data_IF_378034495700
#
_entry.id   IF_378034495700
#
_cell.length_a   1.000
_cell.length_b   1.000
_cell.length_c   1.000
_cell.angle_alpha   90.00
_cell.angle_beta   90.00
_cell.angle_gamma   90.00
#
_symmetry.space_group_name_H-M   'P 1'
#
loop_
_entity.id
_entity.type
_entity.pdbx_description
1 polymer ?
#
# COMPACT_ATOMS: atom_id res chain seq x y z
N UNK A 1 2.21 19.71 -25.52
CA UNK A 1 2.31 19.45 -23.95
C UNK A 1 1.28 18.26 -23.83
N UNK A 2 1.96 16.75 -23.14
CA UNK A 2 0.68 15.56 -23.26
C UNK A 2 1.16 15.96 -21.67
N UNK A 3 -0.61 15.89 -21.26
CA UNK A 3 -1.14 15.74 -19.75
C UNK A 3 -1.08 14.04 -19.73
N UNK A 4 0.00 13.32 -19.23
CA UNK A 4 -0.50 12.15 -19.08
C UNK A 4 -1.50 11.70 -18.10
N UNK A 5 -2.46 11.88 -18.54
CA UNK A 5 -3.71 10.73 -17.37
C UNK A 5 -3.18 9.69 -17.48
N UNK A 6 -2.88 9.35 -16.04
CA UNK A 6 -2.41 8.25 -15.14
C UNK A 6 -4.10 7.79 -14.98
N UNK A 7 -4.67 7.09 -16.04
CA UNK A 7 -5.98 6.19 -15.67
C UNK A 7 -5.52 5.05 -15.00
N UNK A 8 -5.87 5.38 -13.53
CA UNK A 8 -5.30 4.09 -12.78
C UNK A 8 -7.18 3.17 -12.82
N UNK A 9 -7.13 2.51 -14.13
CA UNK A 9 -7.46 1.33 -14.30
C UNK A 9 -7.51 -0.30 -13.09
N UNK A 10 -8.32 0.01 -12.25
CA UNK A 10 -8.13 -0.73 -10.94
C UNK A 10 -8.81 -2.09 -11.82
N UNK A 11 -8.25 -2.91 -11.99
CA UNK A 11 -8.14 -4.37 -12.31
C UNK A 11 -10.01 -4.78 -11.48
N UNK A 12 -10.58 -5.17 -12.26
CA UNK A 12 -11.96 -6.20 -11.48
C UNK A 12 -12.84 -5.82 -10.45
N UNK A 13 -13.40 -4.51 -10.73
CA UNK A 13 -14.71 -4.46 -10.01
C UNK A 13 -14.57 -3.67 -8.57
N UNK A 14 -13.29 -3.43 -7.30
CA UNK A 14 -13.17 -2.64 -6.63
C UNK A 14 -13.49 -1.37 -6.61
N UNK A 15 -14.66 -0.68 -5.98
CA UNK A 15 -14.88 0.65 -5.62
C UNK A 15 -13.45 0.54 -4.51
N UNK A 16 -12.13 0.96 -4.28
CA UNK A 16 -11.21 1.61 -2.98
C UNK A 16 -12.03 2.23 -2.49
N UNK A 17 -12.34 2.24 -1.55
CA UNK A 17 -12.86 3.38 -0.63
C UNK A 17 -11.30 4.90 -0.61
N UNK A 18 -12.28 6.16 -1.00
CA UNK A 18 -11.06 7.03 -0.64
C UNK A 18 -11.24 7.23 1.15
N UNK A 19 -10.11 6.73 1.26
CA UNK A 19 -9.52 7.26 2.73
C UNK A 19 -8.87 8.12 3.02
N UNK A 20 -8.97 8.62 4.30
CA UNK A 20 -8.40 9.80 4.54
C UNK A 20 -6.83 9.48 5.52
N UNK A 21 -5.81 10.14 4.98
CA UNK A 21 -4.35 9.24 5.06
C UNK A 21 -4.09 10.16 5.99
N UNK A 22 -3.92 11.67 5.57
CA UNK A 22 -3.66 12.83 6.38
C UNK A 22 -3.02 12.60 7.85
N UNK A 23 -4.43 11.88 8.51
CA UNK A 23 -3.95 11.29 10.30
C UNK A 23 -3.93 10.31 10.49
N UNK A 24 -3.40 9.82 9.48
CA UNK A 24 -2.91 8.01 9.44
C UNK A 24 -1.79 7.59 10.58
N UNK A 25 -2.22 6.91 11.57
CA UNK A 25 -0.67 6.68 12.05
C UNK A 25 0.32 5.78 11.56
N UNK A 26 1.62 6.08 11.11
CA UNK A 26 2.05 5.31 10.65
C UNK A 26 3.23 4.08 11.37
N UNK A 27 3.39 3.03 11.42
CA UNK A 27 4.41 2.52 11.96
C UNK A 27 5.52 2.01 11.08
N UNK A 28 6.88 2.08 11.05
CA UNK A 28 8.11 1.81 10.08
C UNK A 28 8.26 0.43 10.45
N UNK A 29 8.82 -0.71 9.18
CA UNK A 29 9.19 -1.85 9.56
C UNK A 29 10.66 -1.97 10.32
N UNK A 30 11.37 -0.31 9.34
CA UNK A 30 12.75 -0.35 9.81
C UNK A 30 13.05 1.30 9.92
N UNK A 31 14.57 1.44 9.95
CA UNK A 31 14.83 2.73 10.09
C UNK A 31 15.97 3.27 8.52
N UNK A 32 15.56 1.99 8.21
CA UNK A 32 16.51 2.57 6.68
C UNK A 32 15.86 2.55 5.25
N UNK A 33 16.98 2.25 4.61
CA UNK A 33 17.00 2.04 3.42
C UNK A 33 15.68 0.74 3.03
N UNK A 34 14.66 1.17 2.20
CA UNK A 34 13.81 -0.25 1.73
C UNK A 34 12.42 0.44 3.26
N UNK A 35 12.83 1.89 3.86
CA UNK A 35 11.34 1.53 4.75
C UNK A 35 9.89 1.07 4.91
N UNK A 36 9.22 0.40 5.01
CA UNK A 36 7.98 -0.41 4.69
C UNK A 36 7.38 0.57 6.16
N UNK A 37 5.91 1.64 5.73
CA UNK A 37 5.17 1.92 6.61
C UNK A 37 4.06 1.58 6.35
N UNK A 38 3.34 1.09 7.09
CA UNK A 38 1.79 0.81 7.33
C UNK A 38 1.24 1.68 8.13
N UNK A 39 -0.51 2.00 7.60
CA UNK A 39 -1.06 1.89 9.32
C UNK A 39 -2.51 1.44 8.99
N UNK A 40 -3.45 1.34 10.15
CA UNK A 40 -4.87 0.88 10.46
C UNK A 40 -5.52 2.23 9.69
N UNK A 41 -6.45 2.34 9.02
CA UNK A 41 -7.71 3.14 8.69
C UNK A 41 -8.57 2.98 8.39
N UNK A 42 -9.86 3.40 9.27
CA UNK A 42 -11.19 2.87 8.74
C UNK A 42 -11.50 1.37 8.75
N UNK A 43 -10.84 0.70 9.05
CA UNK A 43 -10.72 -0.82 8.96
C UNK A 43 -10.09 -1.18 7.48
N UNK A 44 -9.46 -0.91 6.92
CA UNK A 44 -7.93 -0.78 6.05
C UNK A 44 -6.61 -0.62 6.53
N UNK A 45 -5.79 -1.65 5.47
CA UNK A 45 -4.17 -0.98 5.78
C UNK A 45 -4.06 -0.66 4.92
N UNK A 46 -3.59 0.44 5.19
CA UNK A 46 -2.53 1.25 3.65
C UNK A 46 -0.93 1.12 4.17
N UNK A 47 -0.29 0.65 2.97
CA UNK A 47 1.30 0.48 2.79
C UNK A 47 1.81 1.44 1.89
N UNK A 48 3.42 1.67 2.44
CA UNK A 48 3.36 2.95 1.27
C UNK A 48 5.53 2.71 2.10
N UNK A 49 5.79 3.66 1.05
CA UNK A 49 7.39 3.54 1.02
C UNK A 49 7.70 4.78 2.19
N UNK A 50 8.28 4.61 2.99
CA UNK A 50 8.69 5.87 3.79
C UNK A 50 9.20 6.67 3.91
N UNK A 51 10.18 6.03 2.83
CA UNK A 51 11.55 7.56 2.05
C UNK A 51 10.52 7.67 1.34
N UNK A 52 9.57 7.70 0.67
CA UNK A 52 8.90 8.67 -0.71
C UNK A 52 7.34 8.83 0.27
N UNK A 53 6.83 8.90 0.96
CA UNK A 53 5.35 9.23 1.67
C UNK A 53 4.39 10.24 0.81
N UNK A 54 4.99 10.83 0.04
CA UNK A 54 4.27 11.12 -1.55
C UNK A 54 3.73 10.08 -2.35
N UNK A 55 4.09 9.69 -2.39
CA UNK A 55 3.84 8.71 -3.31
C UNK A 55 2.75 8.23 -3.13
N UNK A 56 1.10 7.52 -3.93
CA UNK A 56 0.44 7.24 -3.62
C UNK A 56 0.89 5.56 -2.46
N UNK A 57 -0.11 5.56 -1.20
CA UNK A 57 -0.44 4.20 -0.52
C UNK A 57 -1.22 2.91 -1.59
N UNK A 58 -0.53 2.12 -0.89
CA UNK A 58 -1.36 0.89 -1.66
C UNK A 58 -2.48 0.68 -0.13
N UNK A 59 -3.46 -0.02 -0.77
CA UNK A 59 -4.99 -0.09 0.32
C UNK A 59 -5.07 -1.58 0.52
N UNK A 60 -5.11 -2.00 1.44
CA UNK A 60 -5.71 -3.69 1.20
C UNK A 60 -6.67 -3.44 2.53
N UNK A 61 -7.73 -5.04 2.02
CA UNK A 61 -8.57 -5.00 2.62
C UNK A 61 -8.07 -6.28 4.12
N UNK A 62 -8.87 -6.09 5.16
CA UNK A 62 -8.15 -7.29 6.35
C UNK A 62 -7.37 -8.83 5.12
N UNK A 63 -8.74 -8.77 4.49
CA UNK A 63 -8.45 -10.22 3.34
C UNK A 63 -6.76 -10.66 2.95
N UNK A 64 -7.19 -9.36 2.02
CA UNK A 64 -5.93 -9.11 0.46
C UNK A 64 -4.64 -8.93 1.70
N UNK A 65 -4.53 -8.07 2.97
CA UNK A 65 -3.60 -8.08 3.57
C UNK A 65 -2.96 -9.34 4.11
N UNK A 66 -3.81 -10.49 4.79
CA UNK A 66 -3.58 -11.81 4.98
C UNK A 66 -3.00 -12.34 3.79
N UNK A 67 -3.15 -11.89 3.03
CA UNK A 67 -3.34 -13.02 1.60
C UNK A 67 -1.48 -12.68 0.86
N UNK A 68 -1.27 -10.97 1.37
CA UNK A 68 -0.12 -10.23 0.38
C UNK A 68 1.01 -11.07 1.68
N UNK A 69 0.73 -10.84 3.43
CA UNK A 69 2.00 -11.37 4.35
C UNK A 69 2.55 -12.80 3.93
N UNK A 70 1.10 -13.48 3.68
CA UNK A 70 1.77 -15.07 3.46
C UNK A 70 2.08 -15.22 2.40
N UNK A 71 1.95 -14.44 1.06
CA UNK A 71 2.67 -14.66 0.08
C UNK A 71 3.71 -14.07 -0.11
N UNK A 72 4.26 -12.78 0.85
CA UNK A 72 5.39 -12.39 1.54
C UNK A 72 6.55 -13.67 1.73
N UNK A 73 6.12 -14.08 2.58
CA UNK A 73 6.89 -15.17 3.61
C UNK A 73 7.01 -16.54 2.96
N UNK A 74 6.18 -16.68 2.10
CA UNK A 74 6.13 -17.92 1.09
C UNK A 74 7.64 -17.86 0.08
N UNK A 75 7.96 -16.29 0.14
CA UNK A 75 8.98 -16.08 -1.05
C UNK A 75 8.08 -15.50 -2.67
N UNK A 76 7.07 -15.37 -2.47
CA UNK A 76 6.39 -15.25 -3.89
C UNK A 76 7.21 -14.43 -4.40
N UNK A 77 7.87 -13.09 -3.63
CA UNK A 77 8.03 -11.70 -4.35
C UNK A 77 9.59 -11.82 -4.16
N UNK A 78 10.35 -12.44 -3.88
CA UNK A 78 11.53 -12.84 -4.02
C UNK A 78 12.10 -12.81 -5.33
N UNK A 79 13.09 -11.69 -5.85
CA UNK A 79 13.34 -11.73 -6.79
C UNK A 79 14.76 -12.83 -7.62
N UNK A 80 14.01 -13.97 -7.86
CA UNK A 80 14.80 -14.62 -8.78
C UNK A 80 16.08 -14.45 -10.01
#
# INVERSE_FOLDING_TARGET
MAESTIEQHTLAGWDKPDLDLSAADWHSSSKGRGDVQIAFVEGFIAMRNGGSPQNPSLIFTPAEWGAFVLGAREGEFDLT
#
